data_IF_967991949337
#
_entry.id   IF_967991949337
#
_cell.length_a   1.000
_cell.length_b   1.000
_cell.length_c   1.000
_cell.angle_alpha   90.00
_cell.angle_beta   90.00
_cell.angle_gamma   90.00
#
_symmetry.space_group_name_H-M   'P 1'
#
loop_
_entity.id
_entity.type
_entity.pdbx_description
1 polymer ?
#
# COMPACT_ATOMS: atom_id res chain seq x y z
N UNK A 1 4.02 -12.15 -14.28
CA UNK A 1 2.72 -12.42 -14.72
C UNK A 1 1.91 -13.18 -13.05
N UNK A 2 0.42 -12.20 -13.19
CA UNK A 2 0.05 -13.24 -12.22
C UNK A 2 -0.39 -14.99 -12.32
N UNK A 3 0.62 -15.61 -11.13
CA UNK A 3 0.47 -16.72 -10.93
C UNK A 3 -0.72 -17.57 -9.33
N UNK A 4 -0.71 -18.47 -9.31
CA UNK A 4 -1.45 -18.83 -8.29
C UNK A 4 -0.89 -18.90 -6.75
N UNK A 5 0.03 -18.45 -7.01
CA UNK A 5 1.02 -18.35 -5.10
C UNK A 5 0.44 -16.74 -5.46
N UNK A 6 0.70 -15.81 -6.39
CA UNK A 6 -0.35 -14.46 -5.43
C UNK A 6 -1.00 -13.94 -5.42
N UNK A 7 -2.65 -15.26 -5.37
CA UNK A 7 -3.31 -15.20 -4.81
C UNK A 7 -3.85 -15.80 -3.55
N UNK A 8 -2.87 -16.35 -3.32
CA UNK A 8 -2.15 -16.76 -1.95
C UNK A 8 -2.04 -15.98 -1.25
N UNK A 9 -0.84 -15.46 -1.55
CA UNK A 9 -0.10 -14.30 -1.13
C UNK A 9 -0.66 -12.73 -0.79
N UNK A 10 -1.84 -12.72 -1.84
CA UNK A 10 -3.17 -11.64 -1.58
C UNK A 10 -4.04 -12.17 -0.05
N UNK A 11 -4.65 -13.13 -0.89
CA UNK A 11 -5.53 -13.73 0.71
C UNK A 11 -4.68 -13.88 2.09
N UNK A 12 -3.75 -14.20 2.14
CA UNK A 12 -2.78 -13.75 3.27
C UNK A 12 -2.43 -12.44 3.67
N UNK A 13 -2.42 -11.74 2.78
CA UNK A 13 -2.47 -10.04 3.57
C UNK A 13 -3.81 -9.51 3.45
N UNK A 14 -4.94 -10.10 2.91
CA UNK A 14 -6.17 -9.34 3.32
C UNK A 14 -6.30 -10.05 4.92
N UNK A 15 -5.98 -11.65 4.98
CA UNK A 15 -6.22 -12.03 6.95
C UNK A 15 -5.08 -11.33 7.34
N UNK A 16 -3.84 -10.75 7.52
CA UNK A 16 -3.19 -9.77 8.18
C UNK A 16 -4.25 -8.39 8.12
N UNK A 17 -4.86 -7.82 6.66
CA UNK A 17 -5.74 -6.94 7.75
C UNK A 17 -6.80 -7.01 7.89
N UNK A 18 -7.11 -8.11 7.91
CA UNK A 18 -8.35 -8.40 8.67
C UNK A 18 -8.03 -8.35 10.50
N UNK A 19 -6.81 -9.01 10.79
CA UNK A 19 -6.41 -9.07 11.87
C UNK A 19 -6.31 -7.71 12.35
N UNK A 20 -5.27 -6.79 12.07
CA UNK A 20 -5.12 -5.56 11.81
C UNK A 20 -6.67 -3.94 11.90
N UNK A 21 -7.53 -5.11 11.67
CA UNK A 21 -8.60 -3.75 11.67
C UNK A 21 -9.58 -4.08 13.19
N UNK A 22 -9.71 -5.13 13.54
CA UNK A 22 -10.17 -5.76 14.81
C UNK A 22 -9.99 -4.79 16.05
N UNK A 23 -8.69 -3.65 16.38
CA UNK A 23 -9.06 -2.63 16.78
C UNK A 23 -9.82 -1.76 16.45
N UNK A 24 -9.65 -1.52 15.43
CA UNK A 24 -10.60 0.10 14.82
C UNK A 24 -12.26 -0.74 14.95
N UNK A 25 -12.44 -1.81 15.07
CA UNK A 25 -13.67 -2.21 14.91
C UNK A 25 -13.81 -1.94 16.65
N UNK A 26 -13.50 -2.57 17.43
CA UNK A 26 -13.03 -2.36 19.02
C UNK A 26 -13.67 -1.28 19.27
N UNK A 27 -12.40 0.06 18.83
CA UNK A 27 -12.91 1.36 19.28
C UNK A 27 -14.10 2.03 18.70
N UNK A 28 -14.31 1.71 17.45
CA UNK A 28 -15.56 1.99 16.84
C UNK A 28 -16.80 1.60 17.41
N UNK A 29 -17.09 0.72 18.49
CA UNK A 29 -17.78 -0.10 18.86
C UNK A 29 -18.88 -1.04 17.54
N UNK A 30 -18.19 -1.28 16.60
CA UNK A 30 -18.55 -2.15 15.60
C UNK A 30 -18.24 -3.41 15.88
N UNK A 31 -17.17 -4.13 16.63
CA UNK A 31 -17.10 -5.64 17.06
C UNK A 31 -17.86 -6.44 17.47
N UNK A 32 -18.08 -7.26 17.10
CA UNK A 32 -18.86 -8.10 17.75
C UNK A 32 -18.73 -10.01 16.84
N UNK A 33 -19.50 -10.79 17.01
CA UNK A 33 -18.85 -12.00 16.81
C UNK A 33 -18.97 -12.27 15.39
N UNK A 34 -20.34 -11.64 14.69
CA UNK A 34 -20.55 -11.87 13.36
C UNK A 34 -19.54 -10.77 12.55
N UNK A 35 -19.08 -9.34 13.19
CA UNK A 35 -18.49 -8.55 12.22
C UNK A 35 -17.07 -8.87 12.39
N UNK A 36 -16.32 -9.57 13.26
CA UNK A 36 -15.30 -10.18 13.18
C UNK A 36 -15.15 -11.59 12.35
N UNK A 37 -16.29 -12.50 12.53
CA UNK A 37 -16.46 -13.24 11.46
C UNK A 37 -15.86 -13.06 10.23
N UNK A 38 -16.83 -12.01 9.80
CA UNK A 38 -17.30 -11.34 8.56
C UNK A 38 -15.85 -10.83 8.13
N UNK A 39 -15.27 -10.05 8.78
CA UNK A 39 -14.12 -9.56 8.36
C UNK A 39 -12.57 -10.49 8.09
N UNK A 40 -12.37 -11.93 8.74
CA UNK A 40 -11.65 -12.72 8.27
C UNK A 40 -12.17 -13.64 6.89
N UNK A 41 -13.65 -13.65 6.82
CA UNK A 41 -13.93 -13.94 5.23
C UNK A 41 -13.73 -12.93 4.38
N UNK A 42 -14.59 -11.90 4.40
CA UNK A 42 -15.05 -10.68 3.75
C UNK A 42 -13.23 -10.16 2.96
N UNK A 43 -12.12 -9.94 3.60
CA UNK A 43 -11.17 -9.38 3.49
C UNK A 43 -10.40 -10.41 2.89
N UNK A 44 -9.72 -11.14 2.75
CA UNK A 44 -8.86 -11.85 2.05
C UNK A 44 -9.74 -12.25 0.77
N UNK A 45 -10.97 -12.28 0.84
CA UNK A 45 -11.86 -12.46 -0.26
C UNK A 45 -11.40 -11.66 -1.40
N UNK A 46 -12.10 -10.44 -0.31
CA UNK A 46 -11.82 -8.95 -1.78
C UNK A 46 -10.61 -9.11 -1.94
N UNK A 47 -9.23 -9.08 -1.42
CA UNK A 47 -8.22 -9.12 -1.60
C UNK A 47 -7.49 -10.05 -2.70
N UNK A 48 -7.89 -10.97 -2.68
CA UNK A 48 -8.01 -11.93 -3.71
C UNK A 48 -8.35 -11.77 -5.07
N UNK A 49 -9.44 -11.16 -5.13
CA UNK A 49 -10.30 -10.33 -5.59
C UNK A 49 -10.08 -9.00 -6.77
N UNK A 50 -9.28 -8.63 -5.49
CA UNK A 50 -8.32 -7.49 -6.53
C UNK A 50 -7.32 -7.48 -7.15
N UNK A 51 -6.51 -8.94 -6.62
CA UNK A 51 -5.58 -9.58 -7.30
C UNK A 51 -6.22 -9.78 -8.67
N UNK A 52 -7.09 -10.71 -8.64
CA UNK A 52 -7.98 -11.07 -9.68
C UNK A 52 -8.36 -10.31 -10.98
N UNK A 53 -8.25 -9.21 -10.24
CA UNK A 53 -8.73 -7.67 -11.19
C UNK A 53 -7.56 -6.98 -11.76
N UNK A 54 -6.61 -7.21 -10.59
CA UNK A 54 -5.40 -6.57 -11.80
C UNK A 54 -4.85 -7.49 -12.45
N UNK A 55 -5.37 -8.83 -12.62
CA UNK A 55 -5.24 -9.72 -13.70
C UNK A 55 -5.86 -9.77 -15.00
N UNK A 56 -7.10 -9.43 -14.70
CA UNK A 56 -8.04 -9.13 -15.45
C UNK A 56 -7.94 -7.73 -16.34
N UNK A 57 -7.60 -6.73 -15.49
CA UNK A 57 -7.07 -5.35 -16.29
C UNK A 57 -5.61 -5.45 -16.98
N UNK A 58 -5.03 -6.57 -16.66
CA UNK A 58 -3.66 -6.96 -16.55
C UNK A 58 -3.64 -7.40 -18.48
N UNK A 59 -4.68 -7.89 -18.81
CA UNK A 59 -4.88 -8.11 -20.23
C UNK A 59 -4.79 -6.99 -21.56
N UNK A 60 -5.12 -5.86 -20.94
CA UNK A 60 -4.78 -4.85 -21.69
C UNK A 60 -3.81 -3.77 -21.77
N UNK A 61 -3.37 -3.95 -20.26
CA UNK A 61 -2.26 -3.49 -19.95
C UNK A 61 -1.62 -4.13 -18.55
N UNK A 62 -0.07 -4.73 -19.19
CA UNK A 62 0.33 -5.37 -18.25
C UNK A 62 0.52 -4.75 -16.91
N UNK A 63 0.62 -3.47 -16.78
CA UNK A 63 1.00 -2.36 -15.39
C UNK A 63 -0.05 -3.30 -14.65
N UNK A 64 -1.41 -3.32 -14.61
CA UNK A 64 -2.19 -3.92 -13.66
C UNK A 64 -1.92 -5.10 -12.97
N UNK A 65 -1.23 -5.98 -13.39
CA UNK A 65 -0.76 -6.64 -12.85
C UNK A 65 0.08 -6.52 -11.57
N UNK A 66 1.27 -5.68 -11.70
CA UNK A 66 1.80 -4.89 -10.64
C UNK A 66 0.70 -3.79 -9.93
N UNK A 67 0.19 -2.80 -10.02
CA UNK A 67 -0.86 -2.24 -9.69
C UNK A 67 -2.06 -2.80 -8.96
N UNK A 68 -2.50 -3.99 -8.97
CA UNK A 68 -3.20 -4.75 -8.39
C UNK A 68 -3.02 -5.05 -6.67
N UNK A 69 -1.41 -5.74 -7.15
CA UNK A 69 -0.88 -6.31 -6.01
C UNK A 69 -0.37 -5.02 -5.05
N UNK A 70 0.04 -3.87 -5.72
CA UNK A 70 0.08 -2.72 -4.91
C UNK A 70 -0.88 -2.49 -3.98
N UNK A 71 -1.89 -2.13 -4.69
CA UNK A 71 -2.66 -1.44 -3.87
C UNK A 71 -3.20 -2.56 -2.90
N UNK A 72 -3.43 -3.42 -2.64
CA UNK A 72 -3.40 -4.92 -2.42
C UNK A 72 -2.45 -4.95 -0.59
N UNK A 73 -1.52 -4.10 -0.98
CA UNK A 73 -0.22 -3.61 -0.19
C UNK A 73 -0.49 -2.88 0.58
N UNK A 74 -1.08 -1.31 -0.06
CA UNK A 74 -1.49 -0.60 0.36
C UNK A 74 -2.48 -0.31 1.25
N UNK A 75 -3.42 -1.08 1.05
CA UNK A 75 -4.63 -0.99 2.13
C UNK A 75 -4.21 -2.22 2.97
N UNK A 76 -3.72 -3.28 3.01
CA UNK A 76 -2.44 -3.52 4.33
C UNK A 76 -1.74 -2.97 5.30
N UNK A 77 -0.86 -1.78 4.80
CA UNK A 77 0.03 -0.98 5.66
C UNK A 77 -1.39 0.02 6.30
N UNK A 78 -2.26 0.33 5.59
CA UNK A 78 -3.14 1.38 6.15
C UNK A 78 -3.70 0.74 7.62
N UNK A 79 -4.18 -0.37 7.14
CA UNK A 79 -5.13 -1.55 8.44
C UNK A 79 -3.75 -1.43 9.03
N UNK A 80 -2.45 -1.46 9.04
CA UNK A 80 -1.43 -1.95 10.38
C UNK A 80 -1.68 -0.33 11.23
N UNK A 81 -1.34 0.82 9.92
CA UNK A 81 -1.23 1.74 10.59
C UNK A 81 -2.71 2.18 11.82
N UNK A 82 -4.09 2.15 11.64
CA UNK A 82 -5.00 2.07 11.88
C UNK A 82 -5.07 0.99 13.35
N UNK A 83 -4.63 0.38 13.07
CA UNK A 83 -5.13 -1.11 14.13
C UNK A 83 -3.76 -0.97 15.20
N UNK A 84 -2.34 -0.60 15.16
CA UNK A 84 -1.70 0.09 15.92
C UNK A 84 -2.09 1.59 16.43
N UNK A 85 -1.87 2.39 15.99
CA UNK A 85 -3.32 3.52 16.64
C UNK A 85 -4.40 3.11 17.32
N UNK A 86 -4.96 2.20 17.08
CA UNK A 86 -6.22 2.01 18.07
C UNK A 86 -6.00 1.32 18.99
N UNK A 87 -4.85 0.23 19.21
CA UNK A 87 -4.15 -0.19 20.07
C UNK A 87 -3.65 0.38 20.90
N UNK A 88 -3.00 1.56 20.79
CA UNK A 88 -2.28 2.87 21.62
C UNK A 88 -3.36 3.70 22.16
N UNK A 89 -4.53 3.21 21.29
CA UNK A 89 -5.34 4.62 22.39
C UNK A 89 -6.34 3.27 23.24
N UNK A 90 -6.55 2.30 22.88
CA UNK A 90 -6.96 1.28 24.13
C UNK A 90 -5.91 1.22 25.61
N UNK A 91 -4.61 0.85 24.88
CA UNK A 91 -3.55 0.71 26.11
C UNK A 91 -3.65 1.73 26.99
N UNK A 92 -3.57 3.53 26.03
CA UNK A 92 -3.16 4.74 26.76
C UNK A 92 -4.52 5.37 27.48
N UNK A 93 -5.55 4.89 27.03
CA UNK A 93 -6.97 5.86 27.18
C UNK A 93 -6.89 7.37 26.82
N UNK A 94 -5.63 7.11 25.76
CA UNK A 94 -5.88 8.77 24.85
C UNK A 94 -6.15 8.69 23.61
N UNK A 95 -7.31 9.38 23.65
CA UNK A 95 -8.07 10.34 21.82
C UNK A 95 -7.49 10.84 21.27
N UNK A 96 -6.64 12.16 21.75
CA UNK A 96 -6.44 13.36 20.96
C UNK A 96 -5.39 13.58 21.37
N UNK A 97 -4.34 14.66 20.84
CA UNK A 97 -2.58 15.28 21.65
C UNK A 97 -1.50 14.76 20.78
N UNK A 98 -1.19 15.52 21.00
CA UNK A 98 0.51 15.49 20.83
C UNK A 98 0.97 14.06 20.50
N UNK A 99 0.73 13.74 22.25
CA UNK A 99 1.33 12.51 22.56
C UNK A 99 0.84 11.30 21.85
N UNK A 100 -0.12 11.47 20.88
CA UNK A 100 -0.98 10.26 20.40
C UNK A 100 -0.44 10.26 19.08
N UNK A 101 0.40 11.80 18.24
CA UNK A 101 1.42 12.14 17.46
C UNK A 101 2.82 11.12 17.42
N UNK A 102 3.29 11.03 18.77
CA UNK A 102 4.71 10.67 19.01
C UNK A 102 4.35 9.03 19.00
N UNK A 103 3.03 8.18 19.50
CA UNK A 103 2.99 6.92 19.86
C UNK A 103 2.71 6.64 18.53
N UNK A 104 1.99 7.41 17.41
CA UNK A 104 1.87 6.90 16.34
C UNK A 104 3.18 6.28 15.36
N UNK A 105 3.99 6.82 15.91
CA UNK A 105 5.27 7.13 14.80
C UNK A 105 6.19 5.58 14.50
N UNK A 106 6.08 4.54 15.75
CA UNK A 106 6.64 3.38 15.39
C UNK A 106 5.18 2.50 14.40
N UNK A 107 3.85 2.39 14.60
CA UNK A 107 3.14 2.04 13.84
C UNK A 107 3.72 2.32 12.49
N UNK A 108 3.56 3.68 11.86
CA UNK A 108 4.09 4.33 10.74
C UNK A 108 5.24 3.84 9.96
N UNK A 109 6.31 3.37 11.15
CA UNK A 109 7.63 3.07 10.56
C UNK A 109 7.43 1.37 10.32
N UNK A 110 6.75 0.63 10.82
CA UNK A 110 6.28 -0.84 10.66
C UNK A 110 5.72 -0.63 9.85
N UNK A 111 4.89 0.06 9.17
CA UNK A 111 4.00 0.03 7.76
C UNK A 111 4.42 0.02 6.67
N UNK A 112 5.46 1.25 6.93
CA UNK A 112 6.78 1.80 6.40
C UNK A 112 7.31 0.39 5.69
N UNK A 113 8.25 -0.03 6.82
CA UNK A 113 9.14 -1.27 6.93
C UNK A 113 7.83 -2.52 5.99
N UNK A 114 7.24 -3.00 6.54
CA UNK A 114 6.42 -4.04 5.77
C UNK A 114 6.00 -3.47 4.16
N UNK A 115 5.53 -2.15 3.81
CA UNK A 115 5.39 -2.04 2.86
C UNK A 115 6.94 -2.19 1.69
N UNK A 116 7.69 -1.88 2.15
CA UNK A 116 9.45 -2.46 1.70
C UNK A 116 9.28 -3.68 1.24
N UNK A 117 8.99 -4.59 2.20
CA UNK A 117 9.54 -6.02 1.64
C UNK A 117 8.13 -6.56 0.76
N UNK A 118 7.02 -6.31 1.30
CA UNK A 118 5.71 -6.47 0.22
C UNK A 118 5.74 -6.24 -1.03
N UNK A 119 6.30 -4.31 -1.52
CA UNK A 119 6.50 -4.32 -2.40
C UNK A 119 7.52 -5.10 -3.34
N UNK A 120 8.75 -5.40 -2.18
CA UNK A 120 10.36 -6.00 -2.99
C UNK A 120 9.62 -7.17 -3.54
N UNK A 121 9.46 -8.36 -2.64
CA UNK A 121 9.08 -9.56 -2.63
C UNK A 121 8.03 -10.22 -3.53
N UNK A 122 7.46 -9.01 -3.71
CA UNK A 122 5.95 -9.45 -4.25
C UNK A 122 5.51 -8.46 -5.23
N UNK A 123 5.01 -7.46 -5.26
CA UNK A 123 4.78 -6.66 -5.97
C UNK A 123 5.88 -6.75 -7.36
N UNK A 124 6.98 -6.20 -7.04
CA UNK A 124 7.92 -5.76 -8.09
C UNK A 124 9.13 -7.24 -8.45
N UNK A 125 8.82 -8.08 -7.49
CA UNK A 125 9.66 -9.55 -7.58
C UNK A 125 10.28 -9.90 -8.83
N UNK A 126 9.26 -9.54 -10.11
CA UNK A 126 9.81 -10.13 -11.48
C UNK A 126 10.55 -8.72 -11.89
N UNK A 127 10.81 -8.02 -11.02
CA UNK A 127 11.75 -6.54 -11.71
C UNK A 127 12.94 -6.18 -11.05
N UNK A 128 12.70 -6.56 -9.55
CA UNK A 128 13.53 -6.70 -8.16
C UNK A 128 14.41 -7.58 -8.41
N UNK A 129 16.08 -7.37 -9.10
CA UNK A 129 16.81 -8.19 -8.88
C UNK A 129 16.92 -9.49 -8.08
N UNK A 130 16.39 -10.69 -7.59
CA UNK A 130 16.83 -11.61 -6.74
C UNK A 130 17.40 -12.31 -6.40
N UNK A 131 18.52 -11.69 -6.35
CA UNK A 131 20.08 -12.29 -6.18
C UNK A 131 20.96 -10.94 -5.26
N UNK A 132 20.05 -9.63 -5.29
CA UNK A 132 20.90 -8.55 -5.29
C UNK A 132 20.41 -8.63 -3.38
N UNK A 133 21.32 -7.57 -2.52
CA UNK A 133 21.13 -7.38 -1.34
C UNK A 133 19.85 -6.87 -1.33
N UNK A 134 19.11 -7.44 0.00
CA UNK A 134 17.38 -7.01 0.40
C UNK A 134 17.11 -5.35 0.40
N UNK A 135 18.14 -4.77 1.21
CA UNK A 135 17.89 -3.61 1.54
C UNK A 135 18.89 -2.34 0.44
N UNK A 136 19.16 -3.14 -0.60
CA UNK A 136 19.68 -1.77 -1.48
C UNK A 136 18.67 -1.04 -2.05
N UNK A 137 17.48 -1.64 -2.85
CA UNK A 137 16.61 -0.76 -3.08
C UNK A 137 15.98 0.50 -1.85
N UNK A 138 16.20 -0.03 -0.76
CA UNK A 138 15.33 0.97 0.64
C UNK A 138 15.62 2.54 0.59
N UNK A 139 17.21 3.02 0.38
CA UNK A 139 16.91 4.26 0.08
C UNK A 139 16.07 4.98 -1.11
N UNK A 140 15.82 4.39 -2.65
CA UNK A 140 15.62 4.46 -3.52
C UNK A 140 13.67 4.82 -3.26
N UNK A 141 13.33 3.68 -2.04
CA UNK A 141 12.11 3.64 -2.08
C UNK A 141 11.59 4.73 -1.06
N UNK A 142 12.66 5.30 0.05
CA UNK A 142 12.48 5.93 1.05
C UNK A 142 12.16 7.45 0.49
N UNK A 143 13.05 7.27 -0.97
CA UNK A 143 13.15 9.00 -1.50
C UNK A 143 11.70 8.92 -2.00
N UNK A 144 11.20 8.08 -2.74
CA UNK A 144 9.99 8.10 -3.63
C UNK A 144 8.87 8.28 -2.65
N UNK A 145 9.10 7.37 -1.31
CA UNK A 145 7.90 7.81 -0.18
C UNK A 145 7.49 8.95 0.00
N UNK A 146 9.12 9.42 0.54
CA UNK A 146 9.57 10.91 1.24
C UNK A 146 8.82 11.98 -0.01
N UNK A 147 9.19 12.06 -0.86
CA UNK A 147 8.79 13.31 -1.92
C UNK A 147 7.15 12.84 -2.78
N UNK A 148 6.52 11.57 -2.40
CA UNK A 148 5.46 11.46 -2.57
C UNK A 148 4.40 12.07 -1.12
N UNK A 149 4.92 11.81 0.38
CA UNK A 149 4.15 12.23 1.10
C UNK A 149 4.35 14.01 0.73
N UNK A 150 5.29 14.49 0.20
CA UNK A 150 5.53 16.05 0.57
C UNK A 150 4.14 16.74 -0.83
N UNK A 151 4.33 15.52 -1.62
CA UNK A 151 3.47 15.92 -3.17
C UNK A 151 1.76 16.07 -2.46
N UNK A 152 1.49 14.89 -1.07
CA UNK A 152 0.14 14.83 -0.84
C UNK A 152 -0.32 16.23 0.43
N UNK A 153 1.01 16.29 1.26
CA UNK A 153 0.52 18.02 1.43
C UNK A 153 0.50 18.97 0.51
N UNK A 154 1.37 18.92 -0.20
CA UNK A 154 1.40 20.29 -1.25
C UNK A 154 0.15 20.15 -2.26
N UNK A 155 -0.36 19.08 -2.43
CA UNK A 155 -1.83 19.34 -3.16
C UNK A 155 -3.00 19.41 -2.34
N UNK A 156 -3.24 18.60 -1.00
CA UNK A 156 -4.36 19.09 -0.21
C UNK A 156 -4.41 21.00 0.30
N UNK A 157 -2.75 20.88 0.55
CA UNK A 157 -3.15 22.92 0.78
C UNK A 157 -3.21 23.75 -0.14
N UNK A 158 -2.77 23.03 -1.28
CA UNK A 158 -2.92 23.85 -2.47
C UNK A 158 -4.54 23.48 -3.35
N UNK A 159 -5.28 22.35 -2.77
CA UNK A 159 -7.11 22.11 -3.13
C UNK A 159 -7.51 22.65 -2.06
N UNK A 160 -7.54 23.07 -0.78
CA UNK A 160 -8.07 23.62 -0.19
C UNK A 160 -8.28 25.56 0.43
N UNK A 161 -6.66 25.85 -0.13
CA UNK A 161 -6.40 27.12 0.03
C UNK A 161 -6.56 28.34 -1.20
N UNK A 162 -6.27 27.32 -2.52
CA UNK A 162 -6.31 28.33 -3.21
C UNK A 162 -7.80 27.53 -4.61
N UNK A 163 -8.85 26.95 -4.04
CA UNK A 163 -10.17 26.30 -4.68
C UNK A 163 -11.04 25.94 -3.42
N UNK A 164 -12.07 27.27 -3.60
CA UNK A 164 -13.26 27.39 -3.59
C UNK A 164 -14.11 25.79 -3.56
N UNK A 165 -14.74 25.19 -2.30
CA UNK A 165 -15.47 23.72 -2.18
C UNK A 165 -16.47 24.21 -3.64
N UNK A 166 -16.30 22.68 -4.39
CA UNK A 166 -16.92 22.65 -5.48
C UNK A 166 -18.24 21.56 -5.41
N UNK A 167 -19.68 21.56 -6.20
CA UNK A 167 -20.32 20.26 -6.10
C UNK A 167 -21.29 20.38 -4.86
N UNK A 168 -20.99 22.03 -4.21
CA UNK A 168 -22.52 22.25 -3.02
C UNK A 168 -21.46 21.63 -1.86
N UNK A 169 -20.58 20.67 -1.56
CA UNK A 169 -19.55 20.31 -0.50
C UNK A 169 -19.24 21.56 0.27
N UNK A 170 -19.34 21.16 1.37
CA UNK A 170 -19.21 22.38 2.51
C UNK A 170 -17.64 22.09 2.97
N UNK A 171 -17.21 22.86 4.16
CA UNK A 171 -15.59 22.81 3.53
C UNK A 171 -14.87 21.56 4.43
N UNK A 172 -15.80 20.63 5.15
CA UNK A 172 -15.52 19.17 5.55
C UNK A 172 -15.29 18.49 4.47
N UNK A 173 -16.79 18.49 3.86
CA UNK A 173 -16.58 17.68 2.62
C UNK A 173 -15.61 17.69 2.05
N UNK A 174 -14.98 18.96 2.08
CA UNK A 174 -14.18 19.44 0.35
C UNK A 174 -12.70 18.94 0.50
N UNK A 175 -12.56 18.91 2.47
CA UNK A 175 -11.27 18.48 2.86
C UNK A 175 -10.96 17.20 2.01
N UNK A 176 -12.35 16.37 2.81
CA UNK A 176 -11.53 14.98 2.75
C UNK A 176 -12.10 14.85 1.23
N UNK A 177 -12.64 15.17 0.34
CA UNK A 177 -12.43 15.31 -1.29
C UNK A 177 -10.78 15.45 -1.58
N UNK A 178 -10.61 16.35 -0.94
CA UNK A 178 -9.29 16.96 -1.29
C UNK A 178 -8.15 15.94 -1.00
N UNK A 179 -8.18 15.44 0.00
CA UNK A 179 -7.66 14.29 0.72
C UNK A 179 -7.70 13.30 -0.09
N UNK A 180 -8.85 12.88 -0.55
CA UNK A 180 -8.96 11.46 -1.34
C UNK A 180 -8.18 11.51 -2.90
N UNK A 181 -8.49 13.01 -3.59
CA UNK A 181 -7.77 13.42 -4.35
C UNK A 181 -5.91 13.41 -4.94
N UNK A 182 -5.66 14.00 -3.43
CA UNK A 182 -4.20 13.86 -3.21
C UNK A 182 -3.54 12.46 -3.11
N UNK A 183 -4.52 11.64 -2.13
CA UNK A 183 -3.59 10.22 -2.01
C UNK A 183 -4.09 9.66 -3.24
N UNK A 184 -4.78 9.39 -4.07
CA UNK A 184 -5.09 9.13 -5.51
C UNK A 184 -3.93 9.50 -6.99
N UNK A 185 -3.34 10.63 -6.41
CA UNK A 185 -2.24 11.39 -7.29
C UNK A 185 -0.86 11.00 -6.48
N UNK A 186 -0.81 10.97 -5.24
CA UNK A 186 0.82 10.29 -4.58
C UNK A 186 0.50 8.43 -4.31
N UNK A 187 -0.56 7.51 -4.79
CA UNK A 187 -0.65 6.20 -4.42
C UNK A 187 -0.11 6.38 -6.60
N UNK A 188 -0.26 7.15 -7.32
CA UNK A 188 0.21 7.08 -8.72
C UNK A 188 1.84 7.10 -8.65
N UNK A 189 1.83 8.54 -8.08
CA UNK A 189 3.29 8.82 -8.09
C UNK A 189 4.13 7.57 -7.68
N UNK A 190 3.69 7.11 -6.34
CA UNK A 190 5.04 5.74 -5.50
C UNK A 190 4.62 4.52 -6.06
N UNK A 191 3.97 4.57 -6.47
CA UNK A 191 3.24 3.16 -7.95
C UNK A 191 4.72 2.87 -8.64
N UNK A 192 4.27 4.37 -9.38
CA UNK A 192 5.12 4.35 -11.12
C UNK A 192 7.00 4.91 -10.35
N UNK A 193 7.24 5.73 -9.24
CA UNK A 193 8.58 5.84 -8.66
C UNK A 193 9.18 4.25 -8.11
N UNK A 194 8.40 3.18 -7.30
CA UNK A 194 9.03 2.21 -7.25
C UNK A 194 9.00 1.61 -8.34
N UNK A 195 8.52 1.39 -9.37
CA UNK A 195 8.43 0.63 -10.66
C UNK A 195 9.55 1.25 -11.17
N UNK A 196 9.89 2.32 -12.02
CA UNK A 196 11.03 2.63 -12.68
C UNK A 196 11.95 3.36 -12.56
N UNK A 197 12.10 3.58 -11.10
CA UNK A 197 13.39 3.98 -9.87
C UNK A 197 13.71 3.06 -9.54
N UNK A 198 12.83 3.00 -7.82
CA UNK A 198 13.61 2.06 -7.05
C UNK A 198 13.83 0.33 -7.04
N UNK A 199 12.44 -0.39 -7.68
CA UNK A 199 12.94 -1.43 -7.97
C UNK A 199 13.00 -2.11 -9.70
N UNK A 200 13.97 -0.79 -10.31
CA UNK A 200 13.75 -1.15 -11.68
C UNK A 200 15.43 -2.09 -11.93
N UNK A 201 15.41 -2.75 -12.17
CA UNK A 201 16.68 -3.64 -12.63
C UNK A 201 17.79 -2.80 -13.77
N UNK A 202 18.94 -2.23 -13.00
CA UNK A 202 19.66 -2.14 -14.00
C UNK A 202 20.31 -2.37 -15.27
N UNK A 203 19.63 -1.82 -16.35
CA UNK A 203 20.11 -2.37 -17.44
C UNK A 203 21.69 -3.08 -17.83
N UNK A 204 21.49 -4.39 -18.16
CA UNK A 204 22.35 -5.54 -18.20
C UNK A 204 22.24 -6.81 -17.67
N UNK A 205 21.70 -7.42 -18.52
CA UNK A 205 21.91 -8.60 -18.92
C UNK A 205 20.50 -8.96 -20.14
N UNK A 206 21.03 -8.18 -20.70
CA UNK A 206 20.77 -9.00 -22.20
C UNK A 206 21.19 -9.73 -23.01
N UNK A 207 22.42 -9.87 -22.11
CA UNK A 207 23.43 -10.72 -23.08
C UNK A 207 23.73 -11.98 -22.66
N UNK A 208 22.86 -12.89 -21.36
CA UNK A 208 23.39 -13.95 -20.98
C UNK A 208 22.54 -14.92 -21.12
N UNK A 209 21.07 -15.05 -22.44
CA UNK A 209 20.38 -16.15 -22.35
C UNK A 209 21.11 -16.38 -23.67
N UNK A 210 21.91 -16.21 -24.70
CA UNK A 210 22.39 -16.96 -26.11
C UNK A 210 23.34 -17.72 -26.14
N UNK A 211 24.16 -17.99 -25.29
CA UNK A 211 25.09 -18.66 -24.67
C UNK A 211 24.95 -20.14 -24.81
N UNK A 212 23.60 -20.54 -24.16
CA UNK A 212 23.76 -22.40 -24.00
C UNK A 212 22.84 -23.22 -25.26
N UNK A 213 22.41 -22.34 -26.48
CA UNK A 213 21.33 -22.55 -26.97
C UNK A 213 22.20 -23.22 -28.94
N UNK A 214 23.81 -23.54 -28.05
CA UNK A 214 24.55 -23.49 -29.87
C UNK A 214 25.40 -24.85 -29.49
N UNK A 215 25.39 -25.29 -28.14
CA UNK A 215 25.33 -26.66 -28.58
C UNK A 215 25.15 -27.77 -27.66
N UNK A 216 23.67 -28.27 -28.37
CA UNK A 216 22.78 -29.43 -27.82
C UNK A 216 22.54 -29.55 -29.58
#
# INVERSE_FOLDING_TARGET
MITKRDYLIGAGAGFLTAVFLLPTLYNLKYLNVATGIAVFICIPVLWAFGVWLGKFLGRWLKFFNQFGKYVAVGFLNTSINFGILNILSIVTGTTAGLMLGGISAPGFLLAATNSYFWNKFWVFRDTSGVNETVLKDLPKFALVTFFGALLNSVLIVYLTTYMEPRFGLDRSAWLNAANVAASAAVLIWNFLGYKFFAFSAKGGSASGRNQYDATG
#
